data_IF_463730528518
#
_entry.id   IF_463730528518
#
_cell.length_a   1.000
_cell.length_b   1.000
_cell.length_c   1.000
_cell.angle_alpha   90.00
_cell.angle_beta   90.00
_cell.angle_gamma   90.00
#
_symmetry.space_group_name_H-M   'P 1'
#
loop_
_entity.id
_entity.type
_entity.pdbx_description
1 polymer ?
#
# COMPACT_ATOMS: atom_id res chain seq x y z
N UNK A 1 -41.03 -63.49 -4.52
CA UNK A 1 -42.32 -62.58 -4.89
C UNK A 1 -41.76 -61.30 -4.82
N UNK A 2 -41.36 -60.54 -5.75
CA UNK A 2 -42.37 -59.73 -7.28
C UNK A 2 -41.64 -58.34 -6.50
N UNK A 3 -40.64 -57.50 -6.66
CA UNK A 3 -41.22 -56.18 -7.89
C UNK A 3 -41.21 -55.00 -7.80
N UNK A 4 -40.93 -53.93 -7.77
CA UNK A 4 -39.94 -53.64 -8.49
C UNK A 4 -39.87 -51.90 -8.46
N UNK A 5 -38.27 -51.47 -8.89
CA UNK A 5 -38.10 -50.63 -9.86
C UNK A 5 -38.76 -49.03 -9.19
N UNK A 6 -37.96 -47.69 -9.47
CA UNK A 6 -36.71 -47.31 -10.06
C UNK A 6 -37.07 -45.74 -10.33
N UNK A 7 -35.91 -44.92 -9.61
CA UNK A 7 -35.76 -43.02 -10.29
C UNK A 7 -34.72 -42.81 -9.44
N UNK A 8 -33.14 -43.03 -9.25
CA UNK A 8 -32.63 -42.50 -8.53
C UNK A 8 -31.96 -41.88 -10.34
N UNK A 9 -31.58 -40.16 -10.19
CA UNK A 9 -31.23 -39.44 -10.58
C UNK A 9 -30.09 -39.09 -10.60
N UNK A 10 -28.83 -40.17 -11.49
CA UNK A 10 -27.40 -39.79 -11.12
C UNK A 10 -27.64 -38.70 -12.24
N UNK A 11 -27.22 -37.53 -12.08
CA UNK A 11 -26.76 -36.46 -12.43
C UNK A 11 -25.08 -37.12 -12.73
N UNK A 12 -24.63 -37.66 -14.17
CA UNK A 12 -23.45 -37.80 -14.19
C UNK A 12 -22.66 -36.09 -14.50
N UNK A 13 -21.54 -35.95 -13.87
CA UNK A 13 -20.69 -35.26 -13.78
C UNK A 13 -20.37 -34.62 -15.84
N UNK A 14 -21.23 -33.28 -15.80
CA UNK A 14 -20.92 -33.35 -17.58
C UNK A 14 -19.10 -32.88 -17.07
N UNK A 15 -18.46 -33.85 -17.97
CA UNK A 15 -16.74 -33.31 -18.15
C UNK A 15 -16.51 -32.26 -18.77
N UNK A 16 -15.84 -31.44 -18.14
CA UNK A 16 -15.31 -29.91 -18.66
C UNK A 16 -15.13 -30.00 -20.09
N UNK A 17 -15.22 -30.20 -21.01
CA UNK A 17 -14.17 -30.29 -22.34
C UNK A 17 -13.79 -28.66 -22.59
N UNK A 18 -12.43 -28.69 -22.00
CA UNK A 18 -11.27 -27.49 -22.50
C UNK A 18 -10.93 -27.72 -23.75
N UNK A 19 -11.20 -25.87 -24.35
CA UNK A 19 -10.81 -25.94 -25.61
C UNK A 19 -11.33 -24.69 -26.49
N UNK A 20 -10.87 -24.13 -27.22
CA UNK A 20 -11.50 -22.51 -28.09
C UNK A 20 -12.30 -22.77 -28.20
N UNK A 21 -13.11 -21.73 -27.09
CA UNK A 21 -14.72 -21.67 -27.73
C UNK A 21 -14.87 -20.45 -28.72
N UNK A 22 -14.19 -19.98 -29.58
CA UNK A 22 -14.31 -18.59 -30.53
C UNK A 22 -14.52 -19.89 -32.15
N UNK A 23 -15.55 -19.33 -32.28
CA UNK A 23 -16.18 -20.39 -33.81
C UNK A 23 -14.73 -19.17 -34.98
N UNK A 24 -14.09 -18.29 -34.64
CA UNK A 24 -12.96 -17.61 -35.80
C UNK A 24 -11.69 -18.20 -35.59
N UNK A 25 -11.82 -18.94 -34.35
CA UNK A 25 -10.48 -19.45 -34.43
C UNK A 25 -9.91 -21.08 -35.44
N UNK A 26 -8.68 -21.23 -36.24
CA UNK A 26 -8.63 -22.29 -36.60
C UNK A 26 -8.02 -23.67 -35.79
N UNK A 27 -8.31 -23.19 -34.48
CA UNK A 27 -8.36 -24.63 -33.64
C UNK A 27 -9.65 -24.53 -32.99
N UNK A 28 -10.72 -23.56 -33.43
CA UNK A 28 -12.18 -23.46 -32.59
C UNK A 28 -12.44 -25.47 -32.39
N UNK A 29 -13.05 -25.22 -31.20
CA UNK A 29 -13.56 -26.29 -30.65
C UNK A 29 -14.85 -26.78 -30.34
N UNK A 30 -15.50 -27.01 -31.19
CA UNK A 30 -17.36 -26.77 -30.71
C UNK A 30 -17.95 -27.64 -30.40
N UNK A 31 -17.19 -28.65 -29.02
CA UNK A 31 -17.48 -29.41 -28.18
C UNK A 31 -16.82 -28.67 -26.83
N UNK A 32 -16.52 -27.67 -26.97
CA UNK A 32 -15.83 -27.14 -25.56
C UNK A 32 -16.89 -26.69 -24.65
N UNK A 33 -16.93 -26.65 -23.31
CA UNK A 33 -17.48 -26.31 -22.73
C UNK A 33 -17.36 -25.36 -21.70
N UNK A 34 -15.54 -25.04 -21.47
CA UNK A 34 -14.67 -24.44 -21.00
C UNK A 34 -13.66 -23.72 -21.59
N UNK A 35 -13.48 -22.47 -22.11
CA UNK A 35 -12.24 -21.89 -22.71
C UNK A 35 -10.99 -22.02 -22.04
N UNK A 36 -10.19 -22.39 -22.75
CA UNK A 36 -8.74 -23.20 -22.23
C UNK A 36 -7.71 -22.15 -22.92
N UNK A 37 -8.25 -21.00 -23.36
CA UNK A 37 -7.29 -19.66 -23.55
C UNK A 37 -6.06 -20.15 -25.09
N UNK A 38 -6.48 -21.44 -25.99
CA UNK A 38 -5.59 -22.01 -26.51
C UNK A 38 -6.11 -21.58 -27.85
N UNK A 39 -7.05 -20.43 -28.45
CA UNK A 39 -7.55 -20.30 -29.71
C UNK A 39 -5.91 -19.52 -30.71
N UNK A 40 -5.80 -20.46 -32.02
CA UNK A 40 -5.11 -19.86 -33.01
C UNK A 40 -5.49 -19.32 -33.94
N UNK A 41 -5.42 -18.33 -34.36
CA UNK A 41 -5.80 -17.50 -35.44
C UNK A 41 -4.95 -17.78 -37.05
N UNK A 42 -5.76 -18.39 -37.86
CA UNK A 42 -5.07 -18.16 -39.13
C UNK A 42 -4.53 -16.72 -39.35
N UNK A 43 -2.87 -16.71 -39.35
CA UNK A 43 -2.70 -15.47 -39.65
C UNK A 43 -2.92 -15.59 -40.98
N UNK A 44 -3.55 -14.48 -41.35
CA UNK A 44 -4.06 -13.90 -42.83
C UNK A 44 -2.76 -13.07 -43.73
N UNK A 45 -2.09 -13.92 -44.13
CA UNK A 45 -1.08 -13.67 -44.76
C UNK A 45 -1.51 -12.71 -46.43
N UNK A 46 -2.41 -11.88 -45.70
CA UNK A 46 -3.23 -10.38 -46.14
C UNK A 46 -1.97 -9.48 -45.99
N UNK A 47 -0.57 -8.85 -46.57
CA UNK A 47 0.39 -8.05 -46.54
C UNK A 47 -0.93 -7.14 -46.54
N UNK A 48 -1.81 -6.41 -45.31
CA UNK A 48 -2.00 -4.70 -45.25
C UNK A 48 -1.15 -4.03 -44.75
N UNK A 49 0.17 -3.90 -45.54
CA UNK A 49 1.23 -3.30 -45.08
C UNK A 49 1.12 -1.34 -44.95
N UNK A 50 -0.16 -1.45 -44.04
CA UNK A 50 -0.33 -0.35 -43.90
C UNK A 50 -0.74 -0.21 -42.15
N UNK A 51 -0.42 -1.45 -41.67
CA UNK A 51 -0.65 -1.29 -39.52
C UNK A 51 0.40 -0.10 -39.53
N UNK A 52 0.05 1.31 -39.61
CA UNK A 52 1.06 2.09 -39.07
C UNK A 52 1.19 2.30 -37.66
N UNK A 53 2.30 1.35 -37.60
CA UNK A 53 3.02 1.68 -35.81
C UNK A 53 3.21 2.89 -35.59
N UNK A 54 2.73 3.41 -35.01
CA UNK A 54 2.69 4.72 -34.02
C UNK A 54 3.79 5.01 -33.27
N UNK A 55 4.78 5.75 -32.59
CA UNK A 55 5.30 6.14 -32.34
C UNK A 55 5.24 6.55 -31.19
N UNK A 56 5.81 6.33 -29.61
CA UNK A 56 5.49 6.56 -28.36
C UNK A 56 6.48 7.23 -27.92
N UNK A 57 6.54 8.26 -27.04
CA UNK A 57 7.62 8.79 -26.43
C UNK A 57 8.33 7.29 -25.25
N UNK A 58 9.14 7.01 -24.89
CA UNK A 58 9.76 5.94 -24.53
C UNK A 58 10.82 6.39 -23.35
N UNK A 59 10.83 6.11 -21.90
CA UNK A 59 11.44 6.20 -20.86
C UNK A 59 11.52 4.79 -20.61
N UNK A 60 13.15 4.58 -20.49
CA UNK A 60 13.25 2.88 -19.80
C UNK A 60 12.63 3.26 -18.30
N UNK A 61 11.80 1.76 -17.25
CA UNK A 61 11.57 1.61 -16.25
C UNK A 61 10.94 2.90 -15.91
N UNK A 62 9.43 3.51 -16.89
CA UNK A 62 8.90 4.53 -16.36
C UNK A 62 7.45 3.81 -17.05
N UNK A 63 6.33 4.14 -16.45
CA UNK A 63 4.76 4.01 -16.98
C UNK A 63 4.49 5.17 -18.32
N UNK A 64 5.11 4.63 -19.51
CA UNK A 64 5.09 5.64 -20.45
C UNK A 64 3.40 5.96 -21.29
N UNK A 65 2.46 5.41 -20.29
CA UNK A 65 1.02 5.63 -20.50
C UNK A 65 0.29 7.36 -19.65
N UNK A 66 1.58 7.79 -18.92
CA UNK A 66 1.41 9.07 -18.71
C UNK A 66 2.49 9.45 -18.92
N UNK A 67 2.94 10.81 -19.86
CA UNK A 67 4.09 11.07 -20.42
C UNK A 67 5.39 12.40 -19.46
N UNK A 68 3.87 12.46 -18.59
CA UNK A 68 4.98 14.06 -17.53
C UNK A 68 5.30 13.32 -16.13
N UNK A 69 5.54 12.03 -15.83
CA UNK A 69 6.60 12.02 -14.81
C UNK A 69 6.41 10.16 -15.04
N UNK A 70 7.73 9.72 -14.60
CA UNK A 70 7.90 8.37 -14.81
C UNK A 70 6.81 7.24 -13.50
N UNK A 71 6.87 7.31 -12.57
CA UNK A 71 6.12 7.30 -11.95
C UNK A 71 4.31 7.28 -11.63
N UNK A 72 3.71 8.04 -12.76
CA UNK A 72 2.22 8.99 -13.30
C UNK A 72 2.27 7.64 -14.15
N UNK A 73 0.71 6.93 -14.41
CA UNK A 73 -0.54 7.34 -12.86
C UNK A 73 0.90 6.38 -11.88
N UNK A 74 0.10 6.32 -10.57
CA UNK A 74 0.56 6.10 -9.28
C UNK A 74 -0.64 5.16 -8.73
N UNK A 75 -0.76 4.59 -7.86
CA UNK A 75 0.04 3.11 -8.36
C UNK A 75 -0.36 2.94 -9.78
N UNK A 76 0.71 1.84 -9.77
CA UNK A 76 0.53 1.29 -11.69
C UNK A 76 1.21 -0.23 -12.02
N UNK A 77 0.34 -0.83 -12.68
CA UNK A 77 1.14 -1.78 -12.80
C UNK A 77 2.30 -2.17 -13.88
N UNK A 78 2.62 -0.89 -14.10
CA UNK A 78 3.86 -1.11 -14.89
C UNK A 78 5.40 -1.49 -14.02
N UNK A 79 4.94 -1.09 -12.51
CA UNK A 79 5.83 -1.51 -11.81
C UNK A 79 5.74 -2.99 -11.18
N UNK A 80 4.36 -3.80 -11.97
CA UNK A 80 4.32 -4.98 -11.17
C UNK A 80 5.36 -5.83 -12.07
N UNK A 81 6.21 -7.08 -12.09
CA UNK A 81 6.76 -8.06 -12.74
C UNK A 81 5.96 -9.34 -12.05
N UNK A 82 6.27 -10.48 -12.68
CA UNK A 82 5.21 -11.72 -12.24
C UNK A 82 6.55 -12.67 -11.31
N UNK A 83 5.78 -13.29 -10.52
CA UNK A 83 6.40 -13.61 -9.48
C UNK A 83 6.09 -14.65 -9.06
N UNK A 84 5.59 -16.50 -9.62
CA UNK A 84 5.08 -17.36 -8.97
C UNK A 84 5.11 -17.83 -7.55
N UNK A 85 6.10 -17.14 -6.95
CA UNK A 85 6.30 -17.63 -5.47
C UNK A 85 5.98 -16.90 -4.48
N UNK A 86 5.49 -15.59 -4.96
CA UNK A 86 4.59 -14.73 -4.19
C UNK A 86 3.13 -14.90 -4.02
N UNK A 87 2.80 -14.50 -2.99
CA UNK A 87 0.92 -14.97 -2.82
C UNK A 87 0.01 -14.69 -4.33
N UNK A 88 0.60 -12.90 -4.18
CA UNK A 88 -0.35 -12.20 -5.25
C UNK A 88 -0.14 -12.61 -7.20
N UNK A 89 1.39 -13.64 -6.83
CA UNK A 89 1.55 -13.95 -8.49
C UNK A 89 2.77 -12.46 -8.93
N UNK A 90 2.85 -12.14 -7.89
CA UNK A 90 3.46 -9.97 -8.55
C UNK A 90 4.51 -10.10 -7.24
N UNK A 91 5.36 -8.86 -8.32
CA UNK A 91 6.01 -8.25 -6.79
C UNK A 91 6.70 -7.06 -7.73
N UNK A 92 6.51 -6.13 -6.62
CA UNK A 92 6.91 -4.62 -7.48
C UNK A 92 8.40 -4.87 -8.13
N UNK A 93 8.60 -3.97 -8.79
CA UNK A 93 10.14 -3.50 -9.27
C UNK A 93 10.03 -2.30 -9.34
N UNK A 94 10.42 -1.48 -9.22
CA UNK A 94 10.28 0.52 -8.82
C UNK A 94 12.06 0.41 -9.10
N UNK A 95 13.14 0.76 -10.07
CA UNK A 95 14.14 0.95 -10.24
C UNK A 95 14.19 2.15 -10.22
N UNK A 96 15.83 2.78 -9.50
CA UNK A 96 16.15 3.68 -9.25
C UNK A 96 15.73 5.11 -9.90
N UNK A 97 15.96 4.82 -11.04
CA UNK A 97 15.88 5.42 -12.13
C UNK A 97 14.48 5.86 -12.59
N UNK A 98 13.66 5.42 -12.09
CA UNK A 98 11.93 5.94 -11.70
C UNK A 98 11.77 6.71 -10.74
N UNK A 99 12.47 7.17 -9.68
CA UNK A 99 12.10 7.67 -8.26
C UNK A 99 13.05 9.17 -8.50
N UNK A 100 11.81 10.08 -7.98
CA UNK A 100 12.41 11.45 -8.74
C UNK A 100 13.79 11.69 -7.32
N UNK A 101 14.44 12.41 -8.13
CA UNK A 101 15.95 12.79 -7.09
C UNK A 101 14.92 14.09 -6.14
N UNK A 102 15.63 14.05 -5.36
CA UNK A 102 15.39 14.93 -3.72
C UNK A 102 16.01 16.54 -4.30
N UNK A 103 16.49 16.81 -5.74
CA UNK A 103 17.55 18.09 -5.63
C UNK A 103 18.79 18.12 -4.85
N UNK A 104 18.54 17.45 -4.06
CA UNK A 104 20.18 17.21 -3.07
C UNK A 104 21.04 15.91 -3.37
N UNK A 105 20.41 14.38 -3.79
CA UNK A 105 20.91 13.21 -4.07
C UNK A 105 20.07 12.98 -5.18
N UNK A 106 21.12 11.82 -5.64
CA UNK A 106 20.06 11.01 -6.39
C UNK A 106 19.41 9.75 -6.12
N UNK A 107 18.35 9.72 -6.22
CA UNK A 107 17.53 8.19 -5.95
C UNK A 107 18.09 7.34 -5.94
N UNK A 108 18.13 6.23 -5.76
CA UNK A 108 18.32 5.00 -5.78
C UNK A 108 16.64 3.95 -5.55
N UNK A 109 16.60 2.76 -6.26
CA UNK A 109 15.91 2.01 -5.94
C UNK A 109 15.71 1.67 -4.22
N UNK A 110 14.63 1.29 -3.92
CA UNK A 110 14.33 0.93 -2.93
C UNK A 110 13.89 -0.50 -2.16
N UNK A 111 14.84 -1.20 -1.72
CA UNK A 111 14.55 -3.06 -1.76
C UNK A 111 13.98 -3.11 -1.10
N UNK A 112 13.70 -2.56 0.35
CA UNK A 112 12.33 -2.87 1.13
C UNK A 112 10.49 -2.90 -0.08
N UNK A 113 10.67 -1.96 -0.74
CA UNK A 113 9.09 -2.08 -1.94
C UNK A 113 9.48 -3.14 -2.65
N UNK A 114 10.53 -3.21 -3.47
CA UNK A 114 10.80 -4.17 -4.11
C UNK A 114 10.58 -5.72 -4.19
N UNK A 115 10.37 -5.94 -2.21
CA UNK A 115 10.23 -7.36 -1.67
C UNK A 115 8.66 -7.38 -1.51
N UNK A 116 7.81 -6.51 -2.00
CA UNK A 116 6.36 -6.37 -1.76
C UNK A 116 5.83 -7.47 -2.95
N UNK A 117 5.01 -7.54 -2.62
CA UNK A 117 4.32 -8.34 -3.15
C UNK A 117 3.14 -8.00 -4.25
N UNK A 118 2.84 -6.52 -4.39
CA UNK A 118 2.50 -5.53 -4.94
C UNK A 118 1.98 -3.92 -4.31
N UNK A 119 1.55 -3.29 -4.37
CA UNK A 119 1.14 -2.10 -4.18
C UNK A 119 0.21 -1.50 -2.99
N UNK A 120 1.10 -0.64 -2.00
CA UNK A 120 0.13 -0.60 -0.62
C UNK A 120 -1.21 -0.73 -0.81
N UNK A 121 -1.95 -1.35 0.00
CA UNK A 121 -3.47 -1.07 -0.18
C UNK A 121 -3.93 0.40 0.53
N UNK A 122 -3.23 1.17 1.09
CA UNK A 122 -3.09 2.52 1.39
C UNK A 122 -2.44 3.53 0.41
N UNK A 123 -1.35 3.01 -0.66
CA UNK A 123 -1.40 4.18 -1.44
C UNK A 123 -1.81 5.42 -1.54
N UNK A 124 -2.05 6.48 -2.50
CA UNK A 124 -2.68 7.64 -2.76
C UNK A 124 -2.69 7.16 -4.54
N UNK A 125 -4.03 6.97 -4.94
CA UNK A 125 -4.01 7.18 -5.84
C UNK A 125 -4.09 8.41 -7.07
N UNK A 126 -3.27 8.58 -7.43
CA UNK A 126 -3.32 9.96 -8.73
C UNK A 126 -2.18 10.03 -10.01
N UNK A 127 -2.74 10.60 -10.82
CA UNK A 127 -2.18 10.54 -11.89
C UNK A 127 -1.98 12.40 -12.79
N UNK A 128 -1.83 13.01 -13.86
CA UNK A 128 -1.85 14.22 -14.10
C UNK A 128 -1.88 14.11 -15.80
N UNK A 129 -2.78 15.00 -16.56
CA UNK A 129 -3.06 15.38 -17.68
C UNK A 129 -2.39 16.83 -18.45
N UNK A 130 -2.40 16.44 -19.37
CA UNK A 130 -1.63 17.49 -20.38
C UNK A 130 -2.08 19.20 -20.02
N UNK A 131 -3.37 19.09 -19.69
CA UNK A 131 -4.29 20.16 -19.17
C UNK A 131 -4.90 19.92 -17.77
N UNK A 132 -4.98 21.28 -16.69
CA UNK A 132 -5.83 20.88 -15.66
C UNK A 132 -7.16 20.85 -15.96
N UNK A 133 -7.61 19.92 -15.62
CA UNK A 133 -9.11 19.03 -15.21
C UNK A 133 -10.01 20.21 -14.54
N UNK A 134 -11.50 20.90 -14.62
CA UNK A 134 -12.41 21.14 -13.88
C UNK A 134 -13.29 19.95 -13.33
N UNK A 135 -12.45 19.82 -12.24
CA UNK A 135 -12.98 18.58 -11.16
C UNK A 135 -14.45 19.43 -10.54
N UNK A 136 -14.98 20.30 -10.53
CA UNK A 136 -16.00 21.00 -10.26
C UNK A 136 -17.88 19.75 -10.20
N UNK A 137 -17.68 19.44 -11.04
CA UNK A 137 -18.79 18.33 -11.49
C UNK A 137 -18.53 16.75 -11.48
N UNK A 138 -17.58 16.80 -10.40
CA UNK A 138 -16.53 15.38 -10.17
C UNK A 138 -17.36 15.13 -8.67
N UNK A 139 -16.78 13.89 -8.01
CA UNK A 139 -17.22 13.47 -6.76
C UNK A 139 -16.06 14.74 -5.54
N UNK A 140 -16.85 15.32 -4.51
CA UNK A 140 -15.96 15.98 -3.94
C UNK A 140 -15.78 15.32 -2.41
N UNK A 141 -15.25 15.66 -1.54
CA UNK A 141 -14.82 15.66 -0.23
C UNK A 141 -16.39 15.54 0.87
N UNK A 142 -17.19 16.44 -0.15
CA UNK A 142 -18.54 16.62 0.77
C UNK A 142 -19.62 15.80 -0.10
N UNK A 143 -18.71 15.51 -1.19
CA UNK A 143 -20.19 14.47 -2.20
C UNK A 143 -19.82 13.26 -2.52
N UNK A 144 -19.05 12.60 -1.79
CA UNK A 144 -18.76 11.22 -2.05
C UNK A 144 -19.04 10.33 -2.61
N UNK A 145 -20.89 10.43 -2.22
CA UNK A 145 -22.07 9.36 -3.19
C UNK A 145 -22.33 9.55 -4.45
N UNK A 146 -21.62 10.87 -5.20
CA UNK A 146 -21.79 11.34 -6.17
C UNK A 146 -20.70 10.25 -7.15
N UNK A 147 -19.53 9.57 -6.42
CA UNK A 147 -19.17 8.79 -7.79
C UNK A 147 -18.80 7.19 -7.72
N UNK A 148 -20.47 6.86 -7.21
CA UNK A 148 -21.29 6.07 -7.73
C UNK A 148 -22.24 6.22 -8.86
N UNK A 149 -22.30 7.35 -9.65
CA UNK A 149 -23.46 7.95 -10.23
C UNK A 149 -22.54 7.02 -11.28
N UNK A 150 -23.79 6.32 -11.86
CA UNK A 150 -23.72 5.46 -13.83
C UNK A 150 -23.13 6.82 -14.71
N UNK A 151 -23.31 7.61 -14.28
CA UNK A 151 -22.80 9.05 -15.47
C UNK A 151 -21.52 9.58 -14.83
N UNK A 152 -21.06 9.16 -13.80
CA UNK A 152 -19.86 9.63 -13.17
C UNK A 152 -18.77 9.90 -13.89
N UNK A 153 -17.81 10.64 -14.53
CA UNK A 153 -16.41 10.58 -15.04
C UNK A 153 -15.35 10.18 -14.49
N UNK A 154 -15.34 9.65 -13.50
CA UNK A 154 -14.42 8.72 -12.45
C UNK A 154 -14.72 7.31 -11.89
N UNK A 155 -13.92 6.32 -12.43
CA UNK A 155 -14.15 5.67 -11.47
C UNK A 155 -12.68 4.49 -10.74
N UNK A 156 -13.43 4.20 -9.48
CA UNK A 156 -12.26 3.19 -8.69
C UNK A 156 -13.15 2.24 -8.50
N UNK A 157 -12.67 0.90 -9.52
CA UNK A 157 -13.15 -0.28 -9.80
C UNK A 157 -12.43 -1.51 -9.49
N UNK A 158 -12.99 -2.32 -8.10
CA UNK A 158 -12.54 -3.70 -7.61
C UNK A 158 -13.06 -4.44 -8.95
N UNK A 159 -12.09 -5.05 -10.02
CA UNK A 159 -11.76 -5.41 -11.03
C UNK A 159 -12.39 -6.94 -10.96
N UNK A 160 -11.87 -7.87 -9.60
CA UNK A 160 -12.36 -8.98 -8.89
C UNK A 160 -13.58 -9.39 -8.59
N UNK A 161 -14.21 -8.22 -7.80
CA UNK A 161 -15.31 -8.66 -7.54
C UNK A 161 -16.41 -8.01 -8.69
N UNK A 162 -16.03 -6.81 -9.26
CA UNK A 162 -16.99 -5.69 -9.93
C UNK A 162 -17.61 -4.29 -9.21
N UNK A 163 -16.79 -4.35 -7.18
CA UNK A 163 -17.72 -3.22 -6.97
C UNK A 163 -16.98 -1.75 -7.15
N UNK A 164 -17.92 -0.99 -7.35
CA UNK A 164 -17.17 0.52 -7.22
C UNK A 164 -17.29 0.83 -6.05
N UNK A 165 -15.86 1.57 -5.85
CA UNK A 165 -15.95 1.60 -4.66
C UNK A 165 -15.68 3.45 -4.55
N UNK A 166 -16.43 4.16 -3.32
CA UNK A 166 -16.92 5.29 -3.11
C UNK A 166 -15.53 6.33 -3.02
N UNK A 167 -15.53 6.80 -3.78
CA UNK A 167 -14.03 8.33 -3.88
C UNK A 167 -14.31 9.37 -4.00
N UNK A 168 -13.75 10.62 -3.73
CA UNK A 168 -13.54 12.09 -4.48
C UNK A 168 -12.26 11.99 -5.53
N UNK A 169 -12.39 13.27 -5.97
CA UNK A 169 -11.68 13.82 -7.19
C UNK A 169 -10.88 15.01 -6.45
N UNK A 170 -9.52 15.44 -6.33
CA UNK A 170 -9.06 16.70 -6.06
C UNK A 170 -8.04 16.63 -7.11
N UNK A 171 -7.75 18.16 -7.35
CA UNK A 171 -6.74 18.89 -8.02
C UNK A 171 -5.76 19.03 -7.01
N UNK A 172 -4.37 18.86 -6.89
CA UNK A 172 -3.32 19.00 -5.77
C UNK A 172 -2.99 20.60 -5.56
N UNK A 173 -3.24 21.15 -4.66
CA UNK A 173 -3.30 22.58 -4.51
C UNK A 173 -1.39 22.93 -4.38
N UNK A 174 -0.08 22.20 -4.00
CA UNK A 174 0.72 22.02 -3.89
C UNK A 174 1.98 22.12 -5.30
N UNK A 175 0.92 22.07 -6.69
CA UNK A 175 1.63 22.15 -7.50
C UNK A 175 2.96 23.59 -8.18
N UNK A 176 3.87 22.52 -8.52
CA UNK A 176 4.74 24.04 -9.03
C UNK A 176 4.27 25.11 -10.06
N UNK A 177 4.85 26.25 -10.27
CA UNK A 177 4.20 26.85 -11.14
C UNK A 177 4.64 26.75 -12.70
N UNK A 178 5.40 25.79 -13.23
CA UNK A 178 5.54 25.15 -14.48
C UNK A 178 5.19 23.43 -14.29
N UNK A 179 4.38 22.86 -13.31
CA UNK A 179 4.47 22.03 -13.44
C UNK A 179 2.73 21.37 -13.73
N UNK A 180 2.14 19.86 -14.12
CA UNK A 180 0.82 19.81 -14.35
C UNK A 180 0.35 19.24 -13.15
N UNK A 181 -0.73 19.61 -12.77
CA UNK A 181 -1.27 19.50 -10.96
C UNK A 181 -1.41 18.02 -11.04
N UNK A 182 -1.15 17.25 -9.75
CA UNK A 182 -1.57 15.74 -9.95
C UNK A 182 -3.39 16.10 -9.73
N UNK A 183 -3.77 14.68 -10.02
CA UNK A 183 -4.97 14.40 -9.77
C UNK A 183 -5.56 13.47 -9.22
N UNK A 184 -5.81 13.67 -7.91
CA UNK A 184 -5.88 12.50 -7.28
C UNK A 184 -7.65 11.69 -7.10
N UNK A 185 -7.26 10.60 -6.68
CA UNK A 185 -8.49 9.88 -6.51
C UNK A 185 -8.71 9.40 -5.09
N UNK A 186 -9.01 9.79 -4.01
CA UNK A 186 -9.67 9.69 -2.74
C UNK A 186 -9.98 8.96 -2.55
N UNK A 187 -9.43 7.11 -2.08
CA UNK A 187 -10.95 6.38 -1.40
C UNK A 187 -11.24 6.51 0.09
N UNK A 188 -11.99 6.49 0.70
CA UNK A 188 -13.07 6.76 1.96
C UNK A 188 -12.60 5.52 2.82
N UNK A 189 -11.71 4.50 2.35
CA UNK A 189 -11.11 3.14 2.89
C UNK A 189 -10.02 2.82 2.23
N UNK A 190 -9.38 2.03 3.65
CA UNK A 190 -8.20 0.99 3.06
C UNK A 190 -8.75 -0.10 2.10
N UNK A 191 -7.75 0.06 0.99
CA UNK A 191 -8.06 -0.76 -0.41
C UNK A 191 -8.42 -2.59 -0.08
N UNK A 192 -8.71 -3.30 -0.45
CA UNK A 192 -8.82 -4.62 -0.13
C UNK A 192 -7.50 -5.29 -0.68
N UNK A 193 -6.81 -6.31 0.45
CA UNK A 193 -5.37 -6.71 0.36
C UNK A 193 -5.60 -7.79 -1.28
N UNK A 194 -4.30 -7.99 -2.02
CA UNK A 194 -4.45 -9.21 -2.92
C UNK A 194 -5.69 -8.92 -3.87
N UNK A 195 -5.91 -7.59 -4.54
CA UNK A 195 -7.21 -7.29 -5.12
C UNK A 195 -6.59 -6.22 -6.17
N UNK A 196 -6.98 -6.74 -7.47
CA UNK A 196 -6.84 -5.68 -8.75
C UNK A 196 -7.65 -4.61 -8.40
N UNK A 197 -7.34 -3.47 -9.21
CA UNK A 197 -8.10 -2.26 -9.10
C UNK A 197 -7.59 -1.91 -10.75
N UNK A 198 -8.78 -1.07 -10.91
CA UNK A 198 -9.20 -0.52 -12.25
C UNK A 198 -9.43 1.18 -11.86
N UNK A 199 -8.56 2.17 -12.81
CA UNK A 199 -9.02 3.63 -12.55
C UNK A 199 -9.17 3.97 -13.86
N UNK A 200 -10.35 4.50 -13.19
CA UNK A 200 -10.46 5.58 -15.15
C UNK A 200 -11.30 6.70 -15.17
N UNK A 201 -11.01 7.56 -15.86
CA UNK A 201 -11.18 8.93 -16.26
C UNK A 201 -12.02 8.99 -17.96
N UNK A 202 -13.21 9.71 -17.86
CA UNK A 202 -14.14 9.99 -19.32
C UNK A 202 -14.72 11.43 -18.94
N UNK A 203 -15.08 12.18 -20.18
CA UNK A 203 -15.61 13.06 -19.99
C UNK A 203 -14.97 14.38 -19.28
N UNK A 204 -14.02 14.11 -18.87
CA UNK A 204 -13.31 15.63 -18.71
C UNK A 204 -12.75 16.90 -19.39
N UNK A 205 -12.91 17.84 -18.98
CA UNK A 205 -12.82 18.91 -20.03
C UNK A 205 -12.44 20.19 -18.76
N UNK A 206 -11.46 20.82 -19.40
CA UNK A 206 -11.00 21.85 -18.22
C UNK A 206 -11.77 23.28 -18.37
N UNK A 207 -11.27 23.96 -17.71
CA UNK A 207 -12.04 25.18 -17.22
C UNK A 207 -12.30 26.07 -18.30
N UNK A 208 -12.18 26.07 -19.74
CA UNK A 208 -12.79 26.67 -20.55
C UNK A 208 -13.93 25.72 -21.44
N UNK A 209 -14.07 24.57 -20.74
CA UNK A 209 -15.02 23.69 -21.35
C UNK A 209 -14.36 23.03 -22.61
N UNK A 210 -12.60 22.71 -22.63
CA UNK A 210 -12.05 22.27 -24.06
C UNK A 210 -11.66 20.48 -23.38
N UNK A 211 -12.56 19.35 -24.33
CA UNK A 211 -12.12 17.93 -23.85
C UNK A 211 -10.40 17.99 -23.42
N UNK A 212 -10.01 17.26 -22.56
CA UNK A 212 -8.70 16.46 -22.11
C UNK A 212 -8.89 15.27 -23.26
N UNK A 213 -7.54 15.46 -23.75
CA UNK A 213 -7.05 14.45 -24.73
C UNK A 213 -6.19 13.35 -24.00
N UNK A 214 -6.76 12.06 -24.60
CA UNK A 214 -5.46 10.54 -23.90
C UNK A 214 -3.90 11.28 -24.60
N UNK A 215 -3.43 11.01 -23.39
CA UNK A 215 -1.72 10.38 -24.12
C UNK A 215 -1.81 9.57 -25.39
N UNK A 216 -1.13 9.69 -26.40
CA UNK A 216 -0.94 8.60 -27.62
C UNK A 216 -0.32 7.53 -27.17
N UNK A 217 0.12 7.10 -25.60
CA UNK A 217 0.75 5.51 -25.44
C UNK A 217 -0.70 5.03 -24.86
N UNK A 218 -1.36 6.03 -24.26
CA UNK A 218 -3.09 5.06 -23.68
C UNK A 218 -4.01 5.15 -24.63
N UNK A 219 -3.94 6.11 -25.71
CA UNK A 219 -5.08 6.11 -26.91
C UNK A 219 -4.36 4.84 -27.22
N UNK A 220 -3.16 4.70 -28.06
CA UNK A 220 -2.85 3.22 -28.61
C UNK A 220 -3.45 1.96 -27.89
N UNK A 221 -3.30 2.29 -26.50
CA UNK A 221 -3.81 0.99 -25.70
C UNK A 221 -5.15 0.58 -26.22
N UNK A 222 -6.09 1.32 -25.83
CA UNK A 222 -7.61 2.17 -25.66
C UNK A 222 -7.98 2.03 -27.43
N UNK A 223 -7.00 2.29 -28.67
CA UNK A 223 -7.78 2.39 -29.76
C UNK A 223 -7.28 0.82 -30.79
N UNK A 224 -6.89 -0.26 -29.60
CA UNK A 224 -5.48 -0.93 -30.11
C UNK A 224 -4.69 -0.87 -31.66
N UNK A 225 -4.28 0.68 -31.38
CA UNK A 225 -3.19 0.90 -32.69
C UNK A 225 -2.04 0.17 -31.71
N UNK A 226 -0.54 -0.69 -32.86
CA UNK A 226 0.39 -1.00 -32.46
C UNK A 226 0.95 0.17 -32.51
N UNK A 227 1.99 0.17 -31.43
CA UNK A 227 3.49 0.83 -30.86
C UNK A 227 4.81 0.47 -31.22
N UNK A 228 6.13 1.38 -31.54
CA UNK A 228 6.88 1.16 -31.61
C UNK A 228 7.71 0.70 -30.03
N UNK A 229 6.81 1.47 -28.98
CA UNK A 229 6.75 1.01 -27.67
C UNK A 229 6.94 -0.38 -27.30
N UNK A 230 8.07 -1.62 -26.89
CA UNK A 230 8.62 -2.72 -26.07
C UNK A 230 7.46 -2.44 -24.85
N UNK A 231 7.36 -1.58 -24.18
CA UNK A 231 6.38 -1.40 -22.60
C UNK A 231 5.16 -1.32 -22.81
N UNK A 232 4.63 -0.64 -23.91
CA UNK A 232 3.05 -0.59 -24.00
C UNK A 232 2.75 -1.79 -24.67
N UNK A 233 3.52 -2.02 -25.42
CA UNK A 233 3.22 -3.50 -26.07
C UNK A 233 2.54 -4.65 -25.53
N UNK A 234 4.13 -4.95 -24.35
CA UNK A 234 4.04 -6.02 -23.68
C UNK A 234 2.88 -5.61 -22.22
N UNK A 235 2.36 -4.70 -22.42
CA UNK A 235 0.89 -4.74 -21.13
C UNK A 235 -0.39 -4.30 -21.49
N UNK A 236 -0.06 -4.65 -22.94
CA UNK A 236 -1.42 -4.60 -23.75
C UNK A 236 -1.97 -5.52 -23.08
N UNK A 237 -2.39 -6.56 -22.98
CA UNK A 237 -2.62 -8.07 -22.62
C UNK A 237 -3.48 -7.37 -20.79
N UNK A 238 -3.09 -7.13 -20.69
CA UNK A 238 -3.68 -6.74 -19.14
C UNK A 238 -4.79 -5.21 -19.44
N UNK A 239 -4.02 -4.22 -19.54
CA UNK A 239 -5.06 -3.93 -20.43
C UNK A 239 -6.21 -3.91 -20.93
N UNK A 240 -6.38 -5.03 -21.90
CA UNK A 240 -7.30 -5.57 -22.36
C UNK A 240 -8.47 -6.27 -21.45
N UNK A 241 -7.92 -6.73 -20.42
CA UNK A 241 -8.58 -7.05 -18.84
C UNK A 241 -9.09 -6.24 -18.49
N UNK A 242 -8.48 -5.19 -18.32
CA UNK A 242 -8.88 -3.66 -17.40
C UNK A 242 -9.89 -3.35 -18.39
N UNK A 243 -10.02 -2.82 -19.53
CA UNK A 243 -10.98 -2.73 -20.39
C UNK A 243 -12.52 -3.92 -20.55
N UNK A 244 -12.25 -4.62 -20.49
CA UNK A 244 -13.35 -5.45 -20.27
C UNK A 244 -13.83 -5.74 -18.78
N UNK A 245 -13.10 -5.05 -17.75
CA UNK A 245 -14.08 -5.12 -16.43
C UNK A 245 -14.66 -3.46 -16.32
N UNK A 246 -14.04 -2.79 -16.87
CA UNK A 246 -14.64 -1.08 -17.12
C UNK A 246 -16.09 -1.63 -18.02
N UNK A 247 -16.01 -1.75 -18.85
CA UNK A 247 -17.14 -2.13 -19.67
C UNK A 247 -17.86 -2.35 -19.31
N UNK A 248 -17.93 -4.00 -18.25
CA UNK A 248 -18.82 -4.52 -17.86
C UNK A 248 -19.58 -3.30 -16.58
N UNK A 249 -19.10 -2.54 -16.09
CA UNK A 249 -19.35 -1.31 -15.19
C UNK A 249 -19.99 -0.22 -16.16
N UNK A 250 -20.20 0.11 -17.25
CA UNK A 250 -20.51 0.80 -17.33
C UNK A 250 -19.58 2.04 -18.03
N UNK A 251 -17.85 1.88 -17.85
CA UNK A 251 -16.76 2.76 -18.26
C UNK A 251 -16.05 2.13 -20.05
N UNK A 252 -17.39 2.32 -21.02
CA UNK A 252 -17.13 2.11 -22.54
C UNK A 252 -16.17 2.16 -22.97
N UNK A 253 -14.91 1.44 -23.35
CA UNK A 253 -13.46 2.08 -23.92
C UNK A 253 -13.18 2.62 -24.34
N UNK A 254 -14.48 3.02 -25.59
CA UNK A 254 -14.04 4.33 -26.44
C UNK A 254 -14.14 5.71 -25.73
N UNK A 255 -14.96 5.72 -24.62
CA UNK A 255 -15.36 7.13 -23.77
C UNK A 255 -13.92 7.26 -22.99
N UNK A 256 -13.06 6.54 -22.81
CA UNK A 256 -11.95 6.58 -22.03
C UNK A 256 -10.65 7.49 -22.36
N UNK A 257 -10.55 8.62 -21.41
CA UNK A 257 -9.13 9.33 -21.70
C UNK A 257 -7.83 9.15 -20.85
N UNK A 258 -8.74 8.42 -19.55
CA UNK A 258 -7.28 7.79 -19.04
C UNK A 258 -7.14 6.40 -18.33
N UNK A 259 -6.95 5.75 -18.44
CA UNK A 259 -7.14 4.51 -17.17
C UNK A 259 -5.95 3.93 -16.99
N UNK A 260 -5.75 3.48 -16.00
CA UNK A 260 -4.56 2.03 -16.02
C UNK A 260 -5.23 1.49 -14.63
N UNK A 261 -4.61 -0.05 -14.00
CA UNK A 261 -4.87 -1.03 -13.09
C UNK A 261 -3.97 -0.70 -12.12
N UNK A 262 -3.70 -1.65 -11.36
CA UNK A 262 -2.61 -1.77 -9.99
C UNK A 262 -3.29 -3.03 -9.41
N UNK A 263 -2.34 -3.76 -8.27
CA UNK A 263 -2.54 -5.19 -7.88
C UNK A 263 -2.26 -4.77 -6.55
N UNK A 264 -2.73 -5.14 -5.83
CA UNK A 264 -2.36 -4.49 -4.07
C UNK A 264 -1.70 -5.69 -3.17
N UNK A 265 -0.82 -5.22 -2.30
CA UNK A 265 0.05 -6.76 -1.66
C UNK A 265 -0.77 -7.38 -1.06
N UNK A 266 -0.64 -9.03 -0.62
CA UNK A 266 -1.03 -9.64 0.35
C UNK A 266 -1.07 -9.40 1.65
N UNK A 267 -1.79 -9.87 2.56
CA UNK A 267 -2.15 -9.51 3.77
C UNK A 267 -0.78 -10.03 4.56
N UNK A 268 0.08 -11.17 3.96
CA UNK A 268 1.34 -12.13 3.71
C UNK A 268 2.54 -10.89 3.92
N UNK A 269 2.24 -10.44 2.71
CA UNK A 269 3.71 -9.39 2.31
C UNK A 269 3.89 -7.97 3.29
N UNK A 270 2.28 -7.65 3.51
CA UNK A 270 2.11 -6.59 4.13
C UNK A 270 2.46 -6.21 5.67
N UNK A 271 2.29 -7.63 6.33
CA UNK A 271 2.36 -7.80 8.01
C UNK A 271 3.83 -8.64 8.46
N UNK A 272 4.56 -9.81 7.02
CA UNK A 272 5.17 -10.41 7.60
C UNK A 272 6.66 -10.31 8.56
N UNK A 273 6.83 -9.24 7.57
CA UNK A 273 7.68 -8.18 8.98
C UNK A 273 7.59 -8.50 10.43
N UNK A 274 6.51 -7.58 10.28
CA UNK A 274 6.64 -7.53 12.00
C UNK A 274 6.00 -8.96 12.57
N UNK A 275 4.90 -9.78 12.15
CA UNK A 275 4.97 -11.12 12.52
C UNK A 275 5.99 -11.73 12.93
N UNK A 276 7.24 -11.89 11.99
CA UNK A 276 8.20 -12.30 12.60
C UNK A 276 9.17 -12.02 13.37
N UNK A 277 9.27 -10.67 13.17
CA UNK A 277 9.69 -10.04 14.57
C UNK A 277 9.00 -10.46 16.00
N UNK A 278 7.66 -10.25 15.95
CA UNK A 278 6.81 -10.12 16.84
C UNK A 278 6.74 -11.71 17.38
N UNK A 279 7.00 -12.76 16.56
CA UNK A 279 7.36 -14.61 17.33
C UNK A 279 8.21 -14.69 17.59
N UNK A 280 9.42 -14.13 17.04
CA UNK A 280 10.85 -14.77 17.23
C UNK A 280 11.14 -13.99 18.69
N UNK A 281 10.75 -12.32 18.93
CA UNK A 281 11.04 -11.70 20.12
C UNK A 281 10.30 -12.05 21.03
N UNK A 282 8.64 -12.72 21.09
CA UNK A 282 8.47 -13.46 22.07
C UNK A 282 8.64 -14.50 22.66
N UNK A 283 9.51 -15.46 21.89
CA UNK A 283 9.81 -16.04 21.78
C UNK A 283 11.30 -16.06 22.70
N UNK A 284 12.07 -15.24 22.56
CA UNK A 284 13.34 -15.06 22.66
C UNK A 284 13.17 -14.47 24.41
N UNK A 285 12.16 -13.39 25.00
CA UNK A 285 11.90 -12.50 25.97
C UNK A 285 10.92 -13.72 27.24
N UNK A 286 10.38 -14.88 26.99
CA UNK A 286 9.89 -15.64 27.45
C UNK A 286 8.70 -15.06 28.21
N UNK A 287 7.79 -16.07 29.24
CA UNK A 287 6.86 -15.12 30.49
C UNK A 287 7.54 -14.02 30.62
N UNK A 288 8.22 -13.98 31.30
CA UNK A 288 8.41 -12.58 32.29
C UNK A 288 9.37 -11.93 31.44
N UNK A 289 9.62 -11.43 30.52
CA UNK A 289 11.06 -10.65 29.91
C UNK A 289 12.09 -11.06 30.23
N UNK A 290 12.77 -10.17 29.78
CA UNK A 290 14.92 -10.43 29.77
C UNK A 290 15.32 -9.67 31.24
N UNK A 291 15.10 -8.73 30.87
CA UNK A 291 15.57 -7.85 32.48
C UNK A 291 15.00 -6.73 32.23
N UNK A 292 14.99 -5.84 34.02
CA UNK A 292 14.51 -4.79 33.76
C UNK A 292 14.94 -4.10 35.00
N UNK A 293 15.29 -2.93 34.31
CA UNK A 293 16.59 -2.35 35.63
C UNK A 293 15.73 -0.90 35.57
N UNK A 294 15.49 -0.32 37.34
CA UNK A 294 14.58 0.63 37.56
C UNK A 294 15.56 1.72 38.19
N UNK A 295 15.70 2.77 37.17
CA UNK A 295 16.95 3.80 37.57
C UNK A 295 16.58 5.45 38.26
N UNK A 296 15.00 5.65 38.65
CA UNK A 296 14.37 6.44 39.15
C UNK A 296 13.33 5.85 39.85
N UNK A 297 12.54 6.09 40.83
CA UNK A 297 11.34 6.55 42.06
C UNK A 297 11.17 8.17 41.81
N UNK A 298 10.28 8.65 41.56
CA UNK A 298 9.87 10.17 42.08
C UNK A 298 8.37 9.94 42.69
N UNK A 299 8.44 9.87 43.95
CA UNK A 299 6.99 10.13 44.90
C UNK A 299 6.58 11.24 44.64
N UNK A 300 5.18 11.35 44.07
CA UNK A 300 4.34 12.57 44.27
C UNK A 300 4.89 13.15 42.93
N UNK A 301 5.02 13.06 41.51
CA UNK A 301 5.68 13.40 40.62
C UNK A 301 5.32 14.77 40.33
N UNK A 302 5.77 15.88 39.92
CA UNK A 302 5.23 17.09 40.05
C UNK A 302 4.22 17.72 41.34
N UNK A 303 4.87 17.11 42.17
CA UNK A 303 4.16 17.77 43.80
C UNK A 303 2.70 18.15 43.48
N UNK A 304 1.64 17.61 42.78
CA UNK A 304 0.22 17.94 42.70
C UNK A 304 -0.84 17.38 43.38
N UNK A 305 -0.34 16.03 43.55
CA UNK A 305 -1.20 15.06 44.46
C UNK A 305 -1.92 14.15 43.14
N UNK A 306 -1.00 14.27 41.63
CA UNK A 306 -2.01 13.42 40.84
C UNK A 306 -1.14 12.06 40.61
N UNK A 307 -0.22 12.29 40.58
CA UNK A 307 0.92 10.92 40.50
C UNK A 307 1.43 10.38 41.82
N UNK A 308 0.86 9.34 42.59
CA UNK A 308 2.02 8.74 43.40
C UNK A 308 3.11 8.24 43.46
N UNK A 309 3.61 7.78 42.04
CA UNK A 309 4.87 7.62 41.78
C UNK A 309 4.87 7.99 40.38
N UNK A 310 6.00 8.28 39.96
CA UNK A 310 6.47 8.07 38.57
C UNK A 310 7.78 6.95 38.85
N UNK A 311 7.80 5.90 37.78
CA UNK A 311 8.84 4.98 38.04
C UNK A 311 9.77 5.15 36.58
N UNK A 312 10.93 5.19 36.62
CA UNK A 312 11.67 5.38 35.21
C UNK A 312 12.63 4.34 35.50
N UNK A 313 13.29 3.18 33.97
CA UNK A 313 13.94 2.86 34.11
C UNK A 313 14.68 1.96 33.12
N UNK A 314 15.01 0.83 32.43
CA UNK A 314 15.40 0.40 30.88
C UNK A 314 14.70 -0.89 31.17
N UNK A 315 14.45 -1.69 29.83
CA UNK A 315 14.29 -3.13 29.87
C UNK A 315 14.88 -3.74 28.65
N UNK A 316 15.70 -5.09 28.83
CA UNK A 316 16.03 -5.51 27.96
C UNK A 316 15.17 -6.23 26.72
N UNK A 317 15.34 -5.75 25.52
CA UNK A 317 14.80 -5.95 24.10
C UNK A 317 15.96 -6.83 23.23
N UNK A 318 15.24 -7.48 22.48
CA UNK A 318 15.37 -7.97 21.57
C UNK A 318 15.23 -7.20 19.96
N UNK A 319 16.39 -6.99 19.76
CA UNK A 319 16.48 -5.71 18.20
C UNK A 319 16.73 -6.80 17.05
N UNK A 320 16.29 -5.81 16.15
CA UNK A 320 16.23 -6.52 14.46
C UNK A 320 16.73 -5.65 13.66
N UNK A 321 17.33 -4.36 13.96
CA UNK A 321 18.21 -3.50 13.46
C UNK A 321 19.94 -3.71 13.79
N UNK A 322 20.62 -2.99 12.34
CA UNK A 322 21.46 -3.32 12.69
C UNK A 322 22.44 -2.28 13.49
N UNK A 323 21.80 -1.31 14.01
CA UNK A 323 22.78 -0.15 15.23
C UNK A 323 21.22 0.29 15.94
N UNK A 324 21.18 0.69 17.01
CA UNK A 324 20.28 1.39 18.03
C UNK A 324 20.42 2.91 17.54
N UNK A 325 21.20 3.79 16.95
CA UNK A 325 21.61 5.20 16.27
C UNK A 325 20.82 5.37 14.79
N UNK A 326 20.09 6.35 14.79
CA UNK A 326 19.69 6.69 13.57
C UNK A 326 20.90 7.04 12.37
N UNK A 327 20.96 6.97 11.28
CA UNK A 327 19.53 6.66 10.50
C UNK A 327 20.31 4.66 10.85
N UNK A 328 19.24 3.95 11.17
CA UNK A 328 19.61 2.31 10.82
C UNK A 328 18.87 1.64 9.99
N UNK A 329 19.14 0.70 9.34
CA UNK A 329 18.43 -0.57 8.70
C UNK A 329 18.42 -1.72 9.83
N UNK A 330 17.07 -2.04 9.15
CA UNK A 330 16.78 -3.48 9.32
C UNK A 330 17.55 -4.39 9.01
N UNK A 331 18.43 -5.52 9.86
CA UNK A 331 19.03 -7.04 9.31
C UNK A 331 18.25 -7.34 9.00
N UNK A 332 18.82 -8.36 7.34
CA UNK A 332 17.95 -9.24 6.94
C UNK A 332 18.22 -9.87 6.35
N UNK A 333 17.91 -11.47 6.13
CA UNK A 333 18.08 -12.74 5.77
C UNK A 333 18.59 -12.69 4.02
N UNK A 334 19.15 -13.37 3.66
CA UNK A 334 19.29 -13.20 2.13
C UNK A 334 17.90 -13.50 1.46
N UNK A 335 16.57 -13.56 1.86
CA UNK A 335 15.47 -13.88 1.25
C UNK A 335 14.60 -12.44 1.51
N UNK A 336 14.95 -11.48 2.91
CA UNK A 336 14.09 -10.15 2.71
C UNK A 336 13.80 -10.16 4.50
N UNK A 337 13.86 -11.30 4.97
CA UNK A 337 13.28 -11.66 6.42
C UNK A 337 13.86 -11.14 7.76
N UNK A 338 12.85 -9.94 8.45
CA UNK A 338 13.66 -9.84 9.68
C UNK A 338 14.77 -11.18 10.15
N UNK A 339 16.26 -10.34 10.44
CA UNK A 339 16.76 -10.99 11.69
C UNK A 339 17.02 -10.60 12.80
N UNK A 340 16.63 -11.42 14.42
CA UNK A 340 17.62 -10.88 15.30
C UNK A 340 19.15 -10.36 15.17
N UNK A 341 19.30 -9.19 15.84
CA UNK A 341 21.02 -8.47 15.94
C UNK A 341 21.35 -8.96 17.31
N UNK A 342 20.82 -8.08 18.16
CA UNK A 342 21.48 -8.13 20.13
C UNK A 342 20.10 -7.99 20.78
N UNK A 343 20.27 -7.64 21.97
CA UNK A 343 19.84 -7.92 23.04
C UNK A 343 20.03 -6.28 23.23
N UNK A 344 19.43 -4.91 23.59
CA UNK A 344 19.82 -3.73 23.95
C UNK A 344 18.81 -3.48 25.03
N UNK A 345 19.46 -2.34 25.73
CA UNK A 345 18.18 -1.86 26.77
C UNK A 345 17.44 -0.69 26.11
N UNK A 346 16.10 -0.79 26.44
CA UNK A 346 15.01 0.98 26.24
C UNK A 346 14.77 1.01 27.42
N UNK A 347 14.42 2.00 27.30
CA UNK A 347 13.99 2.99 28.32
C UNK A 347 12.67 2.90 28.53
N UNK A 348 11.77 2.68 29.57
CA UNK A 348 10.43 3.25 29.78
C UNK A 348 9.65 3.92 30.66
N UNK A 349 9.05 4.56 31.24
CA UNK A 349 8.40 5.34 32.06
C UNK A 349 7.01 4.89 33.10
N UNK A 350 6.62 4.76 33.55
CA UNK A 350 5.51 4.33 34.13
C UNK A 350 5.04 5.29 35.45
N UNK A 351 3.92 5.94 35.25
CA UNK A 351 3.22 6.34 36.26
C UNK A 351 1.78 5.83 36.92
N UNK A 352 2.15 5.61 38.44
CA UNK A 352 1.10 5.56 39.28
C UNK A 352 -0.10 6.48 39.74
N UNK A 353 -1.28 6.78 39.26
CA UNK A 353 -1.56 7.71 39.71
C UNK A 353 -2.18 7.37 41.51
N UNK A 354 -2.23 8.92 42.13
CA UNK A 354 -2.60 8.88 43.35
C UNK A 354 -4.12 8.19 43.89
N UNK A 355 -4.88 8.19 42.94
CA UNK A 355 -5.76 7.36 43.28
C UNK A 355 -6.25 6.42 43.52
N UNK A 356 -5.25 5.51 42.57
CA UNK A 356 -5.09 4.40 43.17
C UNK A 356 -4.23 3.74 44.21
N UNK A 357 -3.33 4.91 44.86
CA UNK A 357 -2.84 4.54 46.09
C UNK A 357 -3.85 5.00 47.33
N UNK A 358 -5.12 6.06 46.80
CA UNK A 358 -5.60 6.22 48.29
C UNK A 358 -6.93 5.20 47.98
N UNK A 359 -7.15 4.50 46.66
CA UNK A 359 -8.15 3.44 46.97
C UNK A 359 -7.72 2.10 47.31
N UNK A 360 -6.53 1.73 47.33
CA UNK A 360 -5.82 0.65 47.86
C UNK A 360 -6.08 -0.44 47.18
N UNK A 361 -6.45 -0.30 45.80
CA UNK A 361 -7.13 -1.40 44.85
C UNK A 361 -6.25 -1.08 43.50
N UNK A 362 -5.48 -2.55 42.80
CA UNK A 362 -5.44 -2.61 41.39
C UNK A 362 -6.20 -1.69 40.43
N UNK A 363 -5.23 -0.70 39.15
CA UNK A 363 -5.66 -0.32 38.32
C UNK A 363 -5.50 -0.46 36.96
N UNK A 364 -6.35 -0.46 36.24
CA UNK A 364 -5.91 -1.22 34.84
C UNK A 364 -4.81 -0.24 34.28
N UNK A 365 -3.65 -1.08 33.29
CA UNK A 365 -2.17 -0.48 32.87
C UNK A 365 -2.95 0.17 31.36
N UNK A 366 -2.86 1.26 31.31
CA UNK A 366 -2.72 2.10 29.50
C UNK A 366 -0.90 2.30 28.82
N UNK A 367 -0.83 1.88 28.10
CA UNK A 367 0.28 2.08 27.12
C UNK A 367 -0.24 3.11 25.96
N UNK A 368 0.88 4.10 26.65
CA UNK A 368 1.12 5.42 25.64
C UNK A 368 2.03 5.61 24.86
N UNK A 369 1.21 5.90 23.38
CA UNK A 369 2.80 6.73 22.44
C UNK A 369 2.44 7.75 22.40
N UNK A 370 3.93 8.79 22.04
CA UNK A 370 3.91 9.64 22.17
C UNK A 370 3.68 10.20 20.58
N UNK A 371 3.49 11.45 20.64
CA UNK A 371 3.43 12.37 19.28
C UNK A 371 4.64 12.55 18.68
N UNK A 372 4.23 13.70 17.67
CA UNK A 372 5.78 13.20 16.70
C UNK A 372 6.88 14.09 16.97
N UNK A 373 8.00 13.56 16.97
CA UNK A 373 9.11 13.67 17.28
C UNK A 373 9.25 14.22 18.80
N UNK A 374 7.98 13.40 19.96
CA UNK A 374 8.38 13.10 20.93
C UNK A 374 8.90 11.80 22.06
N UNK A 375 8.49 11.84 23.17
CA UNK A 375 9.31 11.04 23.78
C UNK A 375 8.01 10.10 24.86
N UNK A 376 8.59 8.64 25.24
CA UNK A 376 7.73 7.98 25.86
C UNK A 376 7.75 8.69 27.71
N UNK A 377 8.30 9.45 28.14
CA UNK A 377 8.82 9.70 29.49
C UNK A 377 7.81 11.38 29.24
N UNK A 378 7.78 12.12 28.16
CA UNK A 378 7.07 12.99 28.34
C UNK A 378 5.81 12.88 28.22
N UNK A 379 5.06 11.86 27.64
CA UNK A 379 3.61 11.31 27.16
C UNK A 379 3.14 10.93 28.61
N UNK A 380 3.90 10.12 28.85
CA UNK A 380 3.22 9.71 30.42
C UNK A 380 3.23 10.82 31.41
N UNK A 381 4.35 11.57 32.11
CA UNK A 381 4.19 12.56 32.48
C UNK A 381 3.49 13.20 32.47
N UNK A 382 2.67 13.42 31.32
CA UNK A 382 2.15 14.76 30.98
C UNK A 382 0.68 14.20 30.63
N UNK A 383 0.24 12.74 31.19
CA UNK A 383 -1.26 12.39 31.11
C UNK A 383 -2.03 11.75 32.65
N UNK A 384 -0.88 11.98 33.67
CA UNK A 384 -1.21 11.77 34.89
C UNK A 384 -2.65 12.38 35.66
N UNK A 385 -2.77 13.71 35.29
CA UNK A 385 -4.04 14.39 35.12
C UNK A 385 -5.08 13.42 35.25
N UNK A 386 -4.95 13.12 33.71
CA UNK A 386 -6.42 12.15 33.24
C UNK A 386 -6.01 10.50 33.49
N UNK A 387 -4.98 10.36 33.77
CA UNK A 387 -4.81 8.72 34.85
C UNK A 387 -5.51 8.80 36.08
N UNK A 388 -5.45 9.79 37.10
CA UNK A 388 -5.62 10.24 38.78
C UNK A 388 -6.80 10.25 38.62
N UNK A 389 -7.74 10.82 37.29
CA UNK A 389 -9.19 11.44 37.39
C UNK A 389 -9.96 10.11 36.69
N UNK A 390 -9.26 9.34 36.28
CA UNK A 390 -10.02 8.29 35.92
C UNK A 390 -9.41 6.78 36.43
N UNK A 391 -8.20 6.78 36.93
CA UNK A 391 -7.87 5.33 37.76
C UNK A 391 -7.69 4.74 37.18
N UNK A 392 -6.66 4.85 36.22
CA UNK A 392 -5.57 4.29 35.36
C UNK A 392 -4.24 4.37 35.54
N UNK A 393 -3.23 3.47 35.92
CA UNK A 393 -1.36 3.35 35.04
C UNK A 393 -1.55 3.76 34.00
N UNK A 394 -0.48 4.61 33.57
CA UNK A 394 -0.08 4.63 32.62
C UNK A 394 1.67 4.14 31.83
N UNK A 395 1.99 3.28 31.25
CA UNK A 395 3.25 3.28 30.72
C UNK A 395 3.81 4.16 29.27
N UNK A 396 4.62 3.99 29.02
CA UNK A 396 5.49 4.29 27.60
C UNK A 396 6.69 4.24 27.52
N UNK A 397 7.32 3.99 26.21
CA UNK A 397 8.46 3.98 25.71
C UNK A 397 8.42 4.65 24.17
N UNK A 398 9.72 5.18 23.94
CA UNK A 398 9.61 5.95 22.99
C UNK A 398 9.79 5.13 21.54
N UNK A 399 8.84 5.68 20.80
CA UNK A 399 8.32 5.47 19.07
C UNK A 399 9.69 5.49 17.73
N UNK A 400 10.39 4.67 18.19
CA UNK A 400 11.64 4.70 17.61
C UNK A 400 11.00 5.22 15.74
N UNK A 401 11.85 5.78 15.11
CA UNK A 401 11.32 6.41 13.82
C UNK A 401 10.92 7.38 13.65
N UNK A 402 10.06 8.44 15.07
CA UNK A 402 9.24 9.39 15.23
C UNK A 402 9.68 9.87 16.32
N UNK A 403 10.57 9.16 17.28
CA UNK A 403 11.21 9.80 18.36
C UNK A 403 12.25 11.33 18.43
N UNK A 404 12.15 11.72 19.83
CA UNK A 404 13.19 12.94 20.12
C UNK A 404 14.82 12.27 20.12
N UNK A 405 15.32 11.08 20.22
CA UNK A 405 16.01 10.53 19.87
C UNK A 405 17.21 10.71 18.95
N UNK A 406 17.19 11.38 17.88
CA UNK A 406 17.88 11.84 17.19
C UNK A 406 17.26 11.43 15.77
N UNK A 407 16.05 10.82 16.06
CA UNK A 407 14.59 11.01 14.40
C UNK A 407 14.59 12.25 13.82
N UNK A 408 14.99 12.84 14.30
CA UNK A 408 14.99 14.46 13.80
C UNK A 408 15.92 14.53 12.52
N UNK A 409 17.26 14.39 12.76
CA UNK A 409 17.99 14.45 11.73
C UNK A 409 18.11 13.28 10.53
N UNK A 410 17.79 12.02 11.05
CA UNK A 410 17.33 10.97 10.06
C UNK A 410 16.37 11.05 9.87
N UNK A 411 15.20 12.09 9.77
CA UNK A 411 14.12 12.58 8.78
C UNK A 411 14.44 13.25 7.81
N UNK A 412 15.21 14.47 8.22
CA UNK A 412 15.94 15.54 8.03
C UNK A 412 16.82 14.71 6.73
N UNK A 413 17.77 13.81 6.85
CA UNK A 413 18.62 12.86 5.75
C UNK A 413 17.04 12.33 4.82
N UNK A 414 16.48 11.90 5.39
CA UNK A 414 15.25 11.39 4.20
C UNK A 414 14.49 12.45 3.27
N UNK A 415 14.31 13.40 3.87
CA UNK A 415 13.79 14.30 3.13
C UNK A 415 14.91 15.31 1.73
N UNK A 416 16.02 14.97 2.47
CA UNK A 416 17.83 15.69 1.40
C UNK A 416 17.81 14.38 0.91
N UNK A 417 17.55 12.83 0.88
CA UNK A 417 17.68 11.62 -0.19
C UNK A 417 16.55 10.53 0.73
N UNK A 418 15.54 10.21 -0.11
CA UNK A 418 14.31 10.12 -0.16
C UNK A 418 14.49 8.39 0.20
N UNK A 419 15.86 7.95 -0.17
CA UNK A 419 16.10 6.30 0.33
C UNK A 419 16.53 6.29 1.53
N UNK A 420 16.79 7.32 2.32
CA UNK A 420 16.79 6.94 3.89
C UNK A 420 15.29 7.24 4.66
N UNK A 421 14.55 7.56 4.03
CA UNK A 421 12.58 6.79 4.35
C UNK A 421 12.95 5.48 5.01
N UNK A 422 13.02 5.04 3.96
CA UNK A 422 13.06 3.11 4.74
C UNK A 422 13.67 2.87 6.24
N UNK A 423 14.83 3.74 6.30
CA UNK A 423 15.08 3.66 7.87
C UNK A 423 14.11 4.47 8.60
N UNK A 424 13.56 5.13 8.72
CA UNK A 424 12.22 5.44 9.59
C UNK A 424 11.08 4.57 9.52
N UNK A 425 10.80 3.72 8.20
CA UNK A 425 9.97 3.02 8.41
C UNK A 425 10.45 1.49 8.99
N UNK A 426 11.66 1.18 8.91
CA UNK A 426 12.16 0.01 9.61
C UNK A 426 12.12 0.23 11.19
N UNK A 427 12.65 1.31 11.78
CA UNK A 427 12.98 1.47 13.07
C UNK A 427 11.16 1.73 13.66
N UNK A 428 10.64 2.00 12.87
CA UNK A 428 9.21 2.05 13.54
C UNK A 428 9.00 0.59 13.90
N UNK A 429 9.17 -0.45 13.11
CA UNK A 429 8.70 -1.64 13.22
C UNK A 429 9.81 -2.25 14.64
N UNK A 430 10.96 -1.66 14.94
CA UNK A 430 11.91 -2.10 16.14
C UNK A 430 10.46 -1.38 17.58
N UNK A 431 10.31 -0.25 16.96
CA UNK A 431 9.25 0.24 18.59
C UNK A 431 8.30 -0.84 18.83
N UNK A 432 7.40 -1.12 17.66
CA UNK A 432 6.61 -2.44 18.01
C UNK A 432 7.31 -3.24 19.01
N UNK A 433 7.99 -3.91 18.63
CA UNK A 433 8.99 -5.19 19.18
C UNK A 433 9.22 -4.49 20.55
N UNK A 434 9.95 -3.13 20.91
CA UNK A 434 10.37 -2.83 22.47
C UNK A 434 9.02 -2.42 22.92
N UNK A 435 7.55 -1.93 22.44
CA UNK A 435 6.41 -2.10 23.13
C UNK A 435 6.02 -3.71 23.26
N UNK A 436 6.13 -4.51 22.91
CA UNK A 436 5.98 -5.42 23.24
C UNK A 436 6.69 -6.07 24.12
N UNK A 437 8.25 -5.85 24.42
CA UNK A 437 8.92 -6.00 25.21
C UNK A 437 8.51 -5.56 26.66
N UNK A 438 8.27 -4.29 26.32
CA UNK A 438 7.99 -3.90 27.76
C UNK A 438 7.37 -3.98 28.70
N UNK A 439 6.06 -4.56 27.66
CA UNK A 439 4.30 -5.26 28.38
C UNK A 439 4.42 -6.44 28.67
N UNK A 440 5.57 -7.27 28.00
CA UNK A 440 5.71 -8.39 28.37
C UNK A 440 6.70 -8.64 29.83
N UNK A 441 7.33 -7.49 30.07
CA UNK A 441 8.30 -7.33 31.18
C UNK A 441 7.72 -6.81 32.08
N UNK A 442 7.02 -5.73 32.18
CA UNK A 442 6.72 -4.98 33.38
C UNK A 442 4.83 -5.14 33.83
#
# INVERSE_FOLDING_TARGET
MLSGCTGEVTEEPVDDIAGCMDETATNYNPDATVSDRSCIYSEDNGSNSNQTTISVPHTDDCDNTNPHHCLLPFPSSAFLVEDSTTVTGYRLNIEGSAIPDSGSAVSEAFPILNYKDGNSPSSQIFTTFERTPDVSGLASQYGIPQSLDADHGTVLLDMDSGEILPHWVEVSARTQEDEPPLVHIRSIRGLEHNTQYAVAFRDLKDQSGSEINPSVAFESLRDGTITDSPDIENRRGGYEVMFDSLDAVGFERGSLQSAWWFHTASTESITGDLITMRDDASARLGPGGIGCNVSSVDDNYWNDDTAFRRIKGTITTPHYVESIYPPTLMRRASDGTPQFTFNDEVVFTLSIPQSAADSGTPVPLVVLGHGFLGNGEGMVSSFRGWANEHGYATIGTDFKGWSSDGDFDAITFGLMNVNYLQHQAERLQQSIINHLSMIRTI
#
